data_IF_967204442140
#
_entry.id   IF_967204442140
#
_cell.length_a   1.000
_cell.length_b   1.000
_cell.length_c   1.000
_cell.angle_alpha   90.00
_cell.angle_beta   90.00
_cell.angle_gamma   90.00
#
_symmetry.space_group_name_H-M   'P 1'
#
loop_
_entity.id
_entity.type
_entity.pdbx_description
1 polymer ?
#
# COMPACT_ATOMS: atom_id res chain seq x y z
N UNK A 1 15.90 80.87 -26.24
CA UNK A 1 15.98 79.83 -25.13
C UNK A 1 15.17 78.36 -25.38
N UNK A 2 15.15 77.57 -26.03
CA UNK A 2 14.62 76.75 -26.25
C UNK A 2 14.57 75.17 -25.43
N UNK A 3 13.99 74.60 -24.43
CA UNK A 3 14.12 73.88 -23.37
C UNK A 3 13.51 72.51 -24.19
N UNK A 4 14.44 71.64 -24.25
CA UNK A 4 13.90 70.39 -25.04
C UNK A 4 13.65 69.48 -23.78
N UNK A 5 12.57 68.81 -23.57
CA UNK A 5 11.94 67.56 -22.35
C UNK A 5 12.30 66.57 -23.63
N UNK A 6 13.39 65.83 -22.77
CA UNK A 6 13.00 64.28 -23.04
C UNK A 6 12.82 63.80 -22.14
N UNK A 7 11.51 63.08 -22.80
CA UNK A 7 10.33 61.42 -21.99
C UNK A 7 11.10 60.55 -22.11
N UNK A 8 11.76 59.69 -20.79
CA UNK A 8 11.81 58.18 -20.60
C UNK A 8 10.63 57.82 -20.54
N UNK A 9 10.59 56.42 -21.77
CA UNK A 9 9.20 55.59 -21.35
C UNK A 9 10.18 54.22 -20.46
N UNK A 10 10.06 54.32 -19.35
CA UNK A 10 9.92 53.20 -19.05
C UNK A 10 9.38 52.06 -19.37
N UNK A 11 9.87 51.00 -20.13
CA UNK A 11 9.05 49.67 -19.97
C UNK A 11 8.98 48.39 -18.75
N UNK A 12 7.82 48.49 -18.00
CA UNK A 12 7.54 47.44 -17.18
C UNK A 12 7.68 46.11 -17.47
N UNK A 13 8.51 45.20 -18.19
CA UNK A 13 8.33 44.14 -18.56
C UNK A 13 8.31 43.46 -16.95
N UNK A 14 6.99 42.98 -17.01
CA UNK A 14 6.50 42.06 -15.46
C UNK A 14 6.44 40.93 -16.22
N UNK A 15 7.66 40.07 -16.15
CA UNK A 15 7.85 38.93 -16.39
C UNK A 15 7.09 38.22 -15.08
N UNK A 16 6.52 37.10 -15.54
CA UNK A 16 5.18 36.27 -14.90
C UNK A 16 6.39 35.27 -14.63
N UNK A 17 7.34 35.12 -13.70
CA UNK A 17 8.18 34.37 -12.34
C UNK A 17 7.06 33.20 -12.52
N UNK A 18 6.60 32.04 -13.05
CA UNK A 18 5.65 31.08 -12.86
C UNK A 18 6.25 30.31 -11.60
N UNK A 19 6.09 30.64 -10.19
CA UNK A 19 6.89 29.76 -9.08
C UNK A 19 6.01 28.35 -9.41
N UNK A 20 7.20 27.33 -10.01
CA UNK A 20 7.03 26.22 -9.89
C UNK A 20 7.23 26.04 -8.36
N UNK A 21 6.69 25.90 -7.24
CA UNK A 21 6.29 25.68 -5.92
C UNK A 21 6.33 24.00 -5.90
N UNK A 22 7.71 23.47 -6.43
CA UNK A 22 7.61 22.05 -6.35
C UNK A 22 8.00 22.16 -4.61
N UNK A 23 7.20 22.25 -4.04
CA UNK A 23 6.99 21.34 -2.44
C UNK A 23 8.02 20.44 -2.18
N UNK A 24 8.82 20.21 -1.65
CA UNK A 24 9.65 19.12 -1.42
C UNK A 24 8.87 18.13 -1.12
N UNK A 25 8.58 16.96 -1.89
CA UNK A 25 7.99 15.71 -1.07
C UNK A 25 8.55 15.00 0.06
N UNK A 26 7.73 15.17 1.08
CA UNK A 26 8.58 14.44 2.30
C UNK A 26 7.80 12.91 2.36
N UNK A 27 9.03 12.40 2.85
CA UNK A 27 9.14 10.32 2.89
C UNK A 27 8.39 10.56 4.18
N UNK A 28 7.33 9.50 4.94
CA UNK A 28 7.15 8.85 6.03
C UNK A 28 7.79 7.47 5.80
N UNK A 29 8.49 7.14 6.49
CA UNK A 29 9.42 6.04 6.67
C UNK A 29 8.39 5.36 7.81
N UNK A 30 8.09 3.72 7.44
CA UNK A 30 7.59 3.00 8.45
C UNK A 30 8.44 1.56 8.97
N UNK A 31 8.96 1.68 9.70
CA UNK A 31 9.80 -0.01 10.05
C UNK A 31 9.08 -0.66 10.89
N UNK A 32 8.29 -1.71 10.65
CA UNK A 32 7.12 -2.57 11.24
C UNK A 32 7.87 -3.15 12.78
N UNK A 33 9.22 -2.65 12.68
CA UNK A 33 9.83 -3.07 13.92
C UNK A 33 9.94 -2.94 14.86
N UNK A 34 9.73 -0.88 14.63
CA UNK A 34 9.72 0.01 15.58
C UNK A 34 8.00 0.66 15.75
N UNK A 35 7.75 0.94 14.24
CA UNK A 35 6.51 1.81 14.03
C UNK A 35 5.51 0.77 13.74
N UNK A 36 5.16 -0.44 14.25
CA UNK A 36 3.90 -1.57 14.44
C UNK A 36 2.53 -0.98 15.42
N UNK A 37 2.49 0.29 15.96
CA UNK A 37 1.34 0.23 16.92
C UNK A 37 0.19 1.22 15.37
N UNK A 38 -0.78 1.12 15.78
CA UNK A 38 -2.28 1.87 15.32
C UNK A 38 -2.43 1.09 13.49
N UNK A 39 -1.69 -0.48 13.55
CA UNK A 39 -2.30 -1.03 12.25
C UNK A 39 -3.73 -1.67 12.82
N UNK A 40 -4.30 -2.22 11.97
CA UNK A 40 -5.75 -2.86 12.40
C UNK A 40 -5.79 -3.74 10.99
N UNK A 41 -6.22 -4.82 11.24
CA UNK A 41 -6.37 -6.22 10.27
C UNK A 41 -7.92 -6.07 9.93
N UNK A 42 -7.78 -6.26 8.73
CA UNK A 42 -9.24 -6.98 8.16
C UNK A 42 -9.14 -7.71 7.33
N UNK A 43 -10.24 -8.33 6.59
CA UNK A 43 -10.17 -9.02 5.10
C UNK A 43 -11.63 -8.94 4.59
N UNK A 44 -11.47 -9.23 3.46
CA UNK A 44 -12.68 -9.51 2.53
C UNK A 44 -13.01 -10.46 1.42
N UNK A 45 -14.21 -10.41 0.67
CA UNK A 45 -13.76 -11.05 -0.39
C UNK A 45 -14.25 -12.59 -0.84
N UNK A 46 -14.79 -12.90 0.38
CA UNK A 46 -14.81 -14.41 0.83
C UNK A 46 -16.35 -14.25 1.36
N UNK A 47 -17.63 -15.74 0.86
CA UNK A 47 -18.85 -15.34 1.81
C UNK A 47 -18.73 -15.41 3.44
N UNK A 48 -19.64 -14.69 3.68
CA UNK A 48 -19.48 -14.85 5.71
C UNK A 48 -19.25 -15.64 6.65
N UNK A 49 -19.89 -16.61 5.63
CA UNK A 49 -20.60 -17.86 6.66
C UNK A 49 -18.91 -18.87 6.21
N UNK A 50 -17.86 -18.42 5.21
CA UNK A 50 -16.71 -19.18 5.64
C UNK A 50 -15.49 -18.59 6.05
N UNK A 51 -16.05 -17.88 7.16
CA UNK A 51 -15.31 -16.66 7.33
C UNK A 51 -14.14 -17.67 8.57
N UNK A 52 -14.67 -18.87 9.47
CA UNK A 52 -13.92 -19.33 9.88
C UNK A 52 -13.12 -20.53 9.38
N UNK A 53 -13.30 -20.88 8.20
CA UNK A 53 -12.67 -21.67 6.66
C UNK A 53 -11.69 -20.60 6.89
N UNK A 54 -11.72 -19.83 5.83
CA UNK A 54 -10.76 -18.63 5.77
C UNK A 54 -9.68 -18.55 6.59
N UNK A 55 -9.97 -18.56 8.14
CA UNK A 55 -9.36 -18.54 9.40
C UNK A 55 -8.17 -17.11 9.24
N UNK A 56 -8.72 -16.49 8.64
CA UNK A 56 -7.74 -14.88 8.30
C UNK A 56 -6.83 -14.36 9.97
N UNK A 57 -5.57 -14.35 9.96
CA UNK A 57 -4.86 -13.81 10.91
C UNK A 57 -4.36 -12.04 10.83
N UNK A 58 -4.85 -11.16 11.13
CA UNK A 58 -3.89 -10.20 11.27
C UNK A 58 -3.17 -9.73 12.26
N UNK A 59 -2.07 -9.73 12.51
CA UNK A 59 -1.29 -9.30 13.80
C UNK A 59 0.08 -8.97 13.48
N UNK A 60 0.98 -8.53 14.21
CA UNK A 60 2.63 -7.98 14.94
C UNK A 60 3.22 -9.90 15.38
N UNK A 61 3.84 -10.20 14.47
CA UNK A 61 5.25 -11.45 14.55
C UNK A 61 6.18 -11.15 14.42
N UNK A 62 6.81 -12.01 14.90
CA UNK A 62 8.91 -12.17 14.94
C UNK A 62 9.02 -12.81 13.68
N UNK A 63 9.66 -12.19 12.79
CA UNK A 63 10.31 -12.53 11.86
C UNK A 63 10.22 -14.87 11.91
N UNK A 64 10.23 -15.47 11.30
CA UNK A 64 10.09 -17.11 11.13
C UNK A 64 11.48 -17.41 10.72
N UNK A 65 12.40 -17.67 11.68
CA UNK A 65 13.66 -18.46 11.07
C UNK A 65 14.11 -18.53 9.21
N UNK A 66 15.06 -18.04 8.21
CA UNK A 66 16.24 -18.62 8.71
C UNK A 66 16.36 -16.33 9.00
N UNK A 67 15.14 -16.10 8.47
CA UNK A 67 15.23 -13.97 8.83
C UNK A 67 15.50 -13.81 10.36
N UNK A 68 16.01 -12.69 10.87
CA UNK A 68 15.83 -12.00 12.14
C UNK A 68 14.78 -12.12 13.13
N UNK A 69 14.84 -13.33 13.46
CA UNK A 69 13.09 -13.40 14.24
C UNK A 69 13.79 -12.82 16.11
N UNK A 70 14.68 -11.60 16.06
CA UNK A 70 13.72 -10.64 16.96
C UNK A 70 13.79 -9.26 16.37
N UNK A 71 13.32 -9.76 14.74
CA UNK A 71 12.61 -8.65 14.56
C UNK A 71 10.90 -8.47 14.06
N UNK A 72 10.22 -8.13 14.15
CA UNK A 72 9.09 -8.30 13.80
C UNK A 72 8.63 -7.23 12.70
N UNK A 73 7.19 -7.76 12.04
CA UNK A 73 6.51 -7.47 10.91
C UNK A 73 5.21 -7.48 10.78
N UNK A 74 3.99 -6.68 10.54
CA UNK A 74 2.90 -6.45 10.36
C UNK A 74 2.48 -7.73 9.59
N UNK A 75 1.86 -8.97 10.09
CA UNK A 75 1.54 -10.37 9.40
C UNK A 75 -0.10 -10.57 8.91
N UNK A 76 -0.06 -11.42 7.78
CA UNK A 76 -1.37 -11.63 7.51
C UNK A 76 -1.02 -12.97 7.24
N UNK A 77 -2.44 -13.41 7.28
CA UNK A 77 -2.56 -14.91 6.80
C UNK A 77 -3.76 -14.92 6.55
N UNK A 78 -4.13 -16.25 5.69
CA UNK A 78 -5.46 -16.87 5.46
C UNK A 78 -5.79 -18.12 4.11
N UNK A 79 -6.70 -18.76 4.88
CA UNK A 79 -7.08 -19.80 3.39
C UNK A 79 -8.10 -19.28 2.19
N UNK A 80 -7.41 -18.59 1.12
CA UNK A 80 -8.16 -18.90 0.26
C UNK A 80 -9.74 -19.91 -0.39
N UNK A 81 -10.72 -19.51 0.37
CA UNK A 81 -11.52 -20.05 -0.29
C UNK A 81 -12.87 -19.85 -1.24
N UNK A 82 -12.34 -18.57 -1.56
CA UNK A 82 -13.33 -17.75 -2.89
C UNK A 82 -13.14 -17.62 -4.26
N UNK A 83 -11.60 -17.52 -4.17
CA UNK A 83 -10.65 -17.26 -5.68
C UNK A 83 -10.34 -16.06 -5.55
N UNK A 84 -10.89 -14.91 -4.24
CA UNK A 84 -10.37 -13.47 -4.24
C UNK A 84 -10.12 -13.31 -2.62
N UNK A 85 -9.98 -14.01 -2.09
CA UNK A 85 -9.36 -12.98 -0.76
C UNK A 85 -8.37 -12.16 -0.72
N UNK A 86 -8.73 -10.95 -0.24
CA UNK A 86 -8.24 -9.97 0.41
C UNK A 86 -8.11 -9.69 1.81
N UNK A 87 -6.44 -9.73 2.31
CA UNK A 87 -6.33 -9.61 3.22
C UNK A 87 -5.45 -8.52 3.53
N UNK A 88 -5.60 -7.20 4.56
CA UNK A 88 -4.76 -6.29 4.81
C UNK A 88 -4.60 -5.99 5.55
N UNK A 89 -3.80 -4.44 6.04
CA UNK A 89 -3.64 -4.22 7.33
C UNK A 89 -3.56 -2.68 7.04
N UNK A 90 -4.43 -1.43 8.03
CA UNK A 90 -4.94 -0.53 7.80
C UNK A 90 -4.22 0.89 8.61
N UNK A 91 -4.29 1.44 8.68
CA UNK A 91 -4.13 3.03 9.58
C UNK A 91 -4.70 4.15 9.00
N UNK A 92 -5.24 4.93 9.97
CA UNK A 92 -5.46 6.00 9.84
C UNK A 92 -4.29 7.05 10.08
N UNK A 93 -4.04 7.97 9.10
CA UNK A 93 -2.74 9.11 9.67
C UNK A 93 -3.06 10.49 9.37
N UNK A 94 -2.79 11.15 10.17
CA UNK A 94 -3.59 12.74 10.37
C UNK A 94 -2.58 13.63 10.78
N UNK A 95 -2.77 14.69 10.82
CA UNK A 95 -1.89 16.26 10.67
C UNK A 95 -1.35 16.93 9.49
N UNK A 96 -2.17 16.71 8.68
CA UNK A 96 -2.35 17.18 7.13
C UNK A 96 -2.84 18.16 6.75
N UNK A 97 -2.80 19.27 6.01
CA UNK A 97 -3.60 20.37 5.71
C UNK A 97 -4.93 19.60 5.24
N UNK A 98 -6.20 19.98 5.63
CA UNK A 98 -7.16 19.27 5.53
C UNK A 98 -7.69 19.32 3.71
N UNK A 99 -8.40 18.99 2.99
CA UNK A 99 -8.97 18.46 1.91
C UNK A 99 -8.01 18.68 0.96
N UNK A 100 -6.44 18.40 0.73
CA UNK A 100 -5.66 18.99 0.10
C UNK A 100 -4.95 17.86 -0.81
N UNK A 101 -4.33 17.92 -1.61
CA UNK A 101 -4.18 16.89 -2.82
C UNK A 101 -3.09 16.77 -2.39
N UNK A 102 -2.43 15.51 -3.03
CA UNK A 102 -1.01 15.13 -2.79
C UNK A 102 -0.65 13.66 -3.73
N UNK A 103 0.32 13.73 -4.15
CA UNK A 103 0.24 12.54 -5.14
C UNK A 103 1.40 11.73 -3.99
N UNK A 104 1.00 10.65 -3.62
CA UNK A 104 1.47 9.63 -2.61
C UNK A 104 2.06 7.95 -3.63
N UNK A 105 3.14 7.67 -3.08
CA UNK A 105 4.34 6.82 -3.64
C UNK A 105 4.09 5.78 -2.33
N UNK A 106 3.96 4.65 -2.48
CA UNK A 106 4.20 4.08 -1.89
C UNK A 106 5.13 2.55 -2.20
N UNK A 107 6.59 3.11 -1.29
CA UNK A 107 7.30 1.54 -1.39
C UNK A 107 7.11 0.54 -0.31
N UNK A 108 7.17 -0.78 -0.26
CA UNK A 108 6.90 -1.77 0.91
C UNK A 108 8.05 -3.12 0.45
N UNK A 109 8.82 -3.34 1.42
CA UNK A 109 9.26 -4.54 1.39
C UNK A 109 8.51 -5.61 2.53
N UNK A 110 8.75 -6.45 2.36
CA UNK A 110 8.45 -7.57 2.65
C UNK A 110 9.33 -8.61 3.08
N UNK A 111 8.53 -9.80 3.61
CA UNK A 111 9.06 -11.26 3.27
C UNK A 111 8.11 -12.50 3.48
N UNK A 112 8.46 -13.67 2.69
CA UNK A 112 8.17 -14.06 1.91
C UNK A 112 8.87 -15.39 2.27
N UNK A 113 8.16 -17.15 1.94
CA UNK A 113 8.34 -18.06 1.82
C UNK A 113 7.94 -18.66 0.51
N UNK A 114 7.51 -17.81 -0.99
CA UNK A 114 7.57 -18.59 -2.11
C UNK A 114 8.62 -17.83 -2.88
N UNK A 115 8.87 -18.74 -3.18
CA UNK A 115 10.09 -18.33 -4.63
C UNK A 115 9.74 -17.99 -5.97
N UNK A 116 10.12 -17.52 -6.64
CA UNK A 116 9.91 -16.87 -7.59
C UNK A 116 10.00 -17.98 -9.28
N UNK A 117 10.81 -18.95 -8.60
CA UNK A 117 10.51 -20.59 -9.30
C UNK A 117 8.88 -21.41 -9.20
N UNK A 118 8.73 -21.40 -8.21
CA UNK A 118 7.76 -21.88 -7.86
C UNK A 118 5.96 -21.69 -8.85
N UNK A 119 5.41 -22.19 -9.69
CA UNK A 119 4.96 -21.41 -10.54
C UNK A 119 3.58 -22.16 -10.26
N UNK A 120 3.41 -23.42 -9.40
CA UNK A 120 2.41 -24.07 -8.68
C UNK A 120 2.27 -23.55 -7.24
N UNK A 121 1.23 -22.63 -6.73
CA UNK A 121 1.20 -22.13 -5.91
C UNK A 121 0.44 -20.77 -5.65
N UNK A 122 0.65 -20.07 -4.28
CA UNK A 122 -0.12 -18.60 -4.65
C UNK A 122 0.90 -17.47 -4.97
N UNK A 123 1.94 -17.99 -5.61
CA UNK A 123 3.51 -16.76 -5.89
C UNK A 123 2.62 -15.87 -7.14
N UNK A 124 2.65 -16.58 -8.58
CA UNK A 124 2.02 -15.96 -9.84
C UNK A 124 0.80 -15.23 -9.56
N UNK A 125 -0.04 -15.34 -8.89
CA UNK A 125 -1.85 -15.36 -8.42
C UNK A 125 -2.08 -14.46 -7.61
N UNK A 126 -1.27 -14.20 -6.21
CA UNK A 126 -1.33 -13.17 -5.42
C UNK A 126 -0.49 -12.22 -5.34
N UNK A 127 -1.40 -10.96 -5.07
CA UNK A 127 -0.18 -9.64 -5.57
C UNK A 127 -0.28 -8.89 -4.22
N UNK A 128 0.87 -8.25 -4.27
CA UNK A 128 0.56 -7.06 -2.82
C UNK A 128 -0.19 -6.15 -3.24
N UNK A 129 -0.98 -4.98 -2.85
CA UNK A 129 -1.55 -4.23 -2.94
C UNK A 129 -1.30 -2.88 -1.67
N UNK A 130 -1.06 -2.44 -1.69
CA UNK A 130 -1.08 -0.71 -1.20
C UNK A 130 -2.00 0.11 -1.83
N UNK A 131 -2.26 1.56 -1.25
CA UNK A 131 -3.34 2.05 -0.99
C UNK A 131 -3.22 3.60 -0.12
N UNK A 132 -3.51 4.65 -0.50
CA UNK A 132 -4.28 5.68 0.30
C UNK A 132 -5.50 6.26 0.08
N UNK A 133 -6.10 6.15 1.07
CA UNK A 133 -7.54 6.64 0.47
C UNK A 133 -8.46 7.87 1.80
N UNK A 134 -8.82 8.84 1.56
CA UNK A 134 -9.70 9.18 2.83
C UNK A 134 -11.08 8.87 3.23
N UNK A 135 -11.40 8.56 2.33
CA UNK A 135 -12.77 7.12 2.36
C UNK A 135 -12.10 6.28 3.75
N UNK A 136 -13.20 6.48 4.87
CA UNK A 136 -13.67 5.16 5.71
C UNK A 136 -13.39 3.66 4.95
N UNK A 137 -12.62 2.78 5.54
CA UNK A 137 -12.81 1.42 5.13
C UNK A 137 -13.98 0.89 6.18
N UNK A 138 -15.15 0.41 4.80
CA UNK A 138 -15.99 -0.58 5.79
C UNK A 138 -16.24 -1.98 4.86
N UNK A 139 -16.00 -2.78 5.77
CA UNK A 139 -16.64 -3.77 5.24
C UNK A 139 -17.57 -4.66 5.54
N UNK A 140 -18.91 -5.13 4.29
CA UNK A 140 -19.94 -5.33 4.60
C UNK A 140 -20.36 -6.55 3.49
N UNK A 141 -21.35 -7.23 3.75
CA UNK A 141 -21.71 -8.21 3.56
C UNK A 141 -22.49 -7.76 1.92
N UNK A 142 -22.06 -8.05 0.71
CA UNK A 142 -23.37 -7.71 -0.30
C UNK A 142 -24.76 -8.76 -0.55
N UNK A 143 -25.18 -8.32 -1.58
CA UNK A 143 -27.23 -9.13 -1.23
C UNK A 143 -26.29 -11.15 -1.72
N UNK A 144 -25.10 -11.18 -2.36
CA UNK A 144 -24.74 -12.79 -2.10
C UNK A 144 -24.28 -13.32 -0.78
N UNK A 145 -23.78 -12.12 0.33
CA UNK A 145 -23.54 -12.75 1.66
C UNK A 145 -22.05 -12.79 1.40
N UNK A 146 -21.20 -11.96 0.68
CA UNK A 146 -19.74 -11.96 0.11
C UNK A 146 -19.70 -10.68 1.12
N UNK A 147 -18.61 -10.92 2.02
CA UNK A 147 -18.31 -9.61 2.61
C UNK A 147 -17.40 -8.81 1.48
N UNK A 148 -17.38 -7.82 1.43
CA UNK A 148 -17.00 -6.57 0.25
C UNK A 148 -16.27 -5.73 0.95
N UNK A 149 -15.30 -5.04 0.53
CA UNK A 149 -14.44 -3.58 0.82
C UNK A 149 -15.07 -2.57 0.27
N UNK A 150 -15.77 -1.23 0.78
CA UNK A 150 -16.12 -0.25 0.18
C UNK A 150 -15.21 0.38 -1.02
N UNK A 151 -13.68 0.17 -0.90
CA UNK A 151 -13.17 0.82 -1.44
C UNK A 151 -12.35 0.15 -2.91
N UNK A 152 -12.53 0.42 -4.01
CA UNK A 152 -12.04 -0.15 -5.31
C UNK A 152 -11.07 -0.35 -5.15
N UNK A 153 -10.39 -1.76 -5.14
CA UNK A 153 -9.18 -2.07 -5.11
C UNK A 153 -8.51 -2.49 -6.34
N UNK A 154 -9.86 -2.64 -7.34
CA UNK A 154 -8.93 -3.45 -8.84
C UNK A 154 -8.94 -4.69 -9.04
N UNK A 155 -9.40 -5.53 -9.61
CA UNK A 155 -9.59 -7.21 -9.78
C UNK A 155 -8.15 -7.35 -10.41
N UNK A 156 -7.34 -7.64 -10.09
CA UNK A 156 -5.93 -8.82 -10.05
C UNK A 156 -5.35 -7.03 -11.16
N UNK A 157 -5.20 -5.69 -10.84
CA UNK A 157 -5.21 -4.40 -11.24
C UNK A 157 -5.01 -3.80 -10.19
N UNK A 158 -4.65 -2.55 -10.47
CA UNK A 158 -4.69 -1.18 -9.53
C UNK A 158 -6.27 -0.65 -9.78
N UNK A 159 -6.76 -0.39 -8.47
CA UNK A 159 -8.35 0.18 -8.39
C UNK A 159 -8.00 2.06 -8.05
N UNK A 160 -8.89 2.59 -8.10
CA UNK A 160 -9.43 3.58 -7.48
C UNK A 160 -9.05 4.18 -5.99
N UNK A 161 -8.71 2.99 -4.95
CA UNK A 161 -7.98 2.92 -3.67
C UNK A 161 -6.71 2.10 -3.98
N UNK A 162 -6.56 1.33 -4.83
CA UNK A 162 -4.86 0.59 -4.40
C UNK A 162 -4.38 0.55 -5.88
N UNK A 163 -2.98 0.40 -5.46
CA UNK A 163 -2.25 0.16 -6.73
C UNK A 163 -1.39 -1.27 -6.33
N UNK A 164 -1.00 -2.00 -7.40
CA UNK A 164 -0.85 -3.30 -7.52
C UNK A 164 0.71 -3.25 -7.53
N UNK A 165 1.73 -3.75 -6.16
CA UNK A 165 3.06 -3.36 -6.62
C UNK A 165 3.74 -4.52 -6.75
N UNK A 166 2.87 -5.51 -7.45
CA UNK A 166 3.77 -7.21 -7.54
C UNK A 166 3.24 -7.97 -7.46
N UNK A 167 3.77 -9.69 -7.69
CA UNK A 167 2.96 -10.65 -7.06
C UNK A 167 3.58 -10.81 -5.37
N UNK A 168 3.17 -11.71 -5.11
CA UNK A 168 4.10 -12.40 -3.30
C UNK A 168 5.83 -13.04 -3.55
N UNK A 169 6.17 -13.15 -4.73
CA UNK A 169 7.25 -13.97 -4.15
C UNK A 169 8.61 -13.06 -4.46
N UNK A 170 9.25 -13.40 -3.70
CA UNK A 170 10.42 -13.71 -2.97
C UNK A 170 11.64 -12.65 -3.95
N UNK A 171 11.41 -12.73 -5.49
CA UNK A 171 12.60 -12.67 -6.26
C UNK A 171 13.51 -13.61 -5.92
N UNK A 172 13.60 -14.80 -5.46
CA UNK A 172 14.24 -15.75 -5.55
C UNK A 172 14.50 -16.81 -6.73
N UNK A 173 15.16 -17.31 -7.68
CA UNK A 173 14.92 -18.51 -8.29
C UNK A 173 14.69 -19.40 -7.40
N UNK A 174 14.31 -20.63 -8.59
CA UNK A 174 14.33 -22.09 -7.67
C UNK A 174 12.45 -21.98 -7.13
N UNK A 175 12.72 -23.63 -6.87
CA UNK A 175 11.26 -23.72 -5.91
C UNK A 175 12.05 -24.60 -4.81
N UNK A 176 12.24 -23.61 -3.45
CA UNK A 176 12.79 -24.74 -2.63
C UNK A 176 11.89 -26.00 -1.85
N UNK A 177 12.24 -26.15 -0.59
CA UNK A 177 11.42 -27.13 0.17
C UNK A 177 10.15 -25.93 0.71
N UNK A 178 9.03 -26.20 1.03
CA UNK A 178 7.63 -25.12 1.37
C UNK A 178 8.11 -24.94 2.70
N UNK A 179 7.90 -23.85 3.07
CA UNK A 179 8.22 -23.20 4.46
C UNK A 179 9.80 -22.25 4.56
N UNK A 180 10.57 -22.46 3.39
CA UNK A 180 11.74 -21.63 3.47
C UNK A 180 11.22 -19.91 3.47
N UNK A 181 11.43 -19.24 4.41
CA UNK A 181 11.36 -18.02 4.16
C UNK A 181 12.83 -16.95 3.67
N UNK A 182 12.35 -15.95 2.69
CA UNK A 182 13.50 -15.28 2.37
C UNK A 182 12.97 -13.74 2.80
N UNK A 183 13.81 -12.59 3.00
CA UNK A 183 13.55 -10.94 2.79
C UNK A 183 13.88 -11.02 0.82
N UNK A 184 13.20 -10.45 1.09
CA UNK A 184 13.39 -9.35 -0.43
C UNK A 184 13.47 -8.07 -0.33
N UNK A 185 15.03 -7.89 -0.36
CA UNK A 185 16.58 -6.53 -0.16
C UNK A 185 16.30 -5.50 -0.81
N UNK A 186 15.34 -5.67 -2.06
CA UNK A 186 14.94 -4.74 -2.74
C UNK A 186 13.21 -3.66 -2.74
N UNK A 187 12.86 -3.14 -2.43
CA UNK A 187 11.73 -2.24 -2.60
C UNK A 187 10.94 -2.18 -3.37
N UNK A 188 9.70 -2.82 -3.49
CA UNK A 188 8.76 -2.43 -4.38
C UNK A 188 7.93 -1.40 -4.48
N UNK A 189 8.65 -0.61 -5.26
CA UNK A 189 7.64 0.59 -5.85
C UNK A 189 6.59 1.09 -6.64
N UNK A 190 5.54 1.19 -6.24
CA UNK A 190 4.23 1.68 -6.48
C UNK A 190 4.19 2.85 -7.71
N UNK A 191 3.16 2.98 -7.99
CA UNK A 191 2.66 3.67 -9.34
C UNK A 191 2.19 4.74 -8.10
N UNK A 192 2.69 6.26 -8.71
CA UNK A 192 2.32 7.15 -7.68
C UNK A 192 -0.19 7.22 -7.89
N UNK A 193 -0.36 7.82 -6.87
CA UNK A 193 -1.73 7.40 -7.28
C UNK A 193 -1.82 8.88 -6.44
N UNK A 194 -3.20 9.71 -6.47
CA UNK A 194 -3.84 10.73 -6.07
C UNK A 194 -4.44 10.43 -4.90
N UNK A 195 -4.54 11.54 -3.84
CA UNK A 195 -4.75 11.19 -2.94
C UNK A 195 -5.34 12.68 -2.05
N UNK A 196 -6.54 12.91 -2.00
CA UNK A 196 -7.06 14.03 -1.14
C UNK A 196 -7.53 13.17 0.32
N UNK A 197 -7.21 14.40 1.66
CA UNK A 197 -7.11 14.40 2.46
C UNK A 197 -8.28 14.60 3.05
N UNK A 198 -8.55 14.01 3.87
CA UNK A 198 -10.22 14.35 4.35
C UNK A 198 -10.34 15.54 5.10
N UNK A 199 -11.71 16.13 5.46
CA UNK A 199 -11.85 17.23 6.15
C UNK A 199 -11.00 17.45 7.38
N UNK A 200 -10.74 17.06 8.10
CA UNK A 200 -9.72 16.50 9.41
C UNK A 200 -8.29 16.68 9.33
N UNK A 201 -7.83 16.61 7.83
CA UNK A 201 -6.51 16.50 7.47
C UNK A 201 -5.96 14.96 7.71
N UNK A 202 -6.77 14.17 7.52
CA UNK A 202 -6.56 12.37 8.01
C UNK A 202 -6.59 11.88 5.96
N UNK A 203 -6.19 10.51 6.62
CA UNK A 203 -6.00 9.81 5.25
C UNK A 203 -5.69 8.11 6.22
N UNK A 204 -6.57 7.26 5.17
CA UNK A 204 -5.91 5.54 5.26
C UNK A 204 -5.05 5.49 4.19
N UNK A 205 -3.84 4.22 5.22
CA UNK A 205 -2.65 3.77 4.47
C UNK A 205 -3.37 2.52 4.78
N UNK A 206 -3.36 1.72 3.22
CA UNK A 206 -3.44 0.23 3.22
C UNK A 206 -2.29 -0.45 2.85
N UNK A 207 -2.15 -1.78 3.08
CA UNK A 207 -0.67 -2.50 3.14
C UNK A 207 -1.62 -3.97 2.99
N UNK A 208 -1.50 -5.04 1.75
CA UNK A 208 -2.36 -6.39 2.15
C UNK A 208 -1.51 -7.52 0.54
N UNK A 209 -2.76 -8.27 0.23
CA UNK A 209 -2.77 -9.27 -0.56
C UNK A 209 -4.03 -9.57 -0.92
N UNK A 210 -4.14 -9.71 -2.66
CA UNK A 210 -5.44 -10.06 -3.09
C UNK A 210 -4.66 -11.32 -3.71
N UNK A 211 -5.49 -12.57 -3.75
CA UNK A 211 -5.27 -13.42 -3.73
C UNK A 211 -6.18 -14.01 -4.87
N UNK A 212 -5.85 -15.08 -6.05
CA UNK A 212 -6.93 -15.49 -6.99
C UNK A 212 -6.47 -17.27 -6.15
N UNK A 213 -5.45 -17.74 -5.84
CA UNK A 213 -4.89 -18.79 -5.43
C UNK A 213 -6.15 -19.51 -4.49
N UNK A 214 -6.68 -20.69 -4.64
CA UNK A 214 -7.63 -21.19 -3.64
C UNK A 214 -6.60 -21.78 -2.91
N UNK A 215 -6.41 -21.52 -1.43
CA UNK A 215 -5.58 -22.15 -0.85
C UNK A 215 -5.07 -21.24 0.70
N UNK A 216 -3.94 -21.78 1.36
CA UNK A 216 -3.35 -20.83 2.10
C UNK A 216 -2.21 -19.81 1.83
N UNK A 217 -2.22 -18.79 2.24
CA UNK A 217 -0.72 -18.02 2.16
C UNK A 217 -0.55 -16.80 3.03
N UNK A 218 0.57 -16.61 3.46
CA UNK A 218 1.33 -15.47 4.35
C UNK A 218 2.12 -14.97 4.14
N UNK A 219 2.11 -13.60 4.73
CA UNK A 219 3.04 -12.77 4.10
C UNK A 219 3.79 -11.80 5.45
N UNK A 220 4.86 -11.21 5.81
CA UNK A 220 5.10 -10.33 6.64
C UNK A 220 5.56 -9.12 5.84
N UNK A 221 5.33 -7.97 6.26
CA UNK A 221 5.53 -6.80 5.81
C UNK A 221 6.70 -6.37 6.94
N UNK A 222 7.28 -5.96 6.17
CA UNK A 222 8.82 -5.31 7.61
C UNK A 222 8.91 -3.75 7.63
N UNK A 223 8.70 -3.48 6.02
CA UNK A 223 9.28 -1.86 6.33
C UNK A 223 8.02 -1.37 4.75
N UNK A 224 7.79 0.04 4.80
CA UNK A 224 7.11 0.76 4.26
C UNK A 224 7.72 2.37 4.35
N UNK A 225 7.88 3.05 3.10
CA UNK A 225 7.82 4.43 2.90
C UNK A 225 6.57 4.80 1.76
N UNK A 226 6.08 6.02 2.79
CA UNK A 226 5.23 6.53 2.04
C UNK A 226 5.77 7.85 1.87
N UNK A 227 5.86 8.46 0.26
CA UNK A 227 6.38 10.15 -0.41
C UNK A 227 4.94 10.25 -0.91
N UNK A 228 4.59 11.56 -0.13
CA UNK A 228 3.67 12.56 -0.23
C UNK A 228 4.58 13.85 -0.77
N UNK A 229 3.31 14.22 -2.18
CA UNK A 229 4.47 15.07 -3.43
C UNK A 229 3.15 16.06 -3.64
#
# INVERSE_FOLDING_TARGET
>A
MKRTLCAAAALLMAGCLGSTDLSPGFTIPYDFNVLKDGWVAASADYPADQAAAVGFVGDVRNLPAPLLTTSVGLYLSGTNVSGDLFMYQLRYVTGFPANTTYTATLQVEYSTNIHSGCTDGPGPVTFIKAGVTATQPVVTADAQGVLRLNIDKGAGASGGGFTQLGDITSGLAGCPTPGTYSAWGTPIRAQSMPLVTDASGGFFIFLGTQSSFVGFHEIYFTRMNLTLE
#
